data_IF_402880482429
#
_entry.id   IF_402880482429
#
_cell.length_a   1.000
_cell.length_b   1.000
_cell.length_c   1.000
_cell.angle_alpha   90.00
_cell.angle_beta   90.00
_cell.angle_gamma   90.00
#
_symmetry.space_group_name_H-M   'P 1'
#
loop_
_entity.id
_entity.type
_entity.pdbx_description
1 polymer ?
#
# COMPACT_ATOMS: atom_id res chain seq x y z
N UNK A 1 9.93 -20.40 16.90
CA UNK A 1 9.15 -19.50 16.93
C UNK A 1 8.41 -19.29 16.52
N UNK A 2 6.68 -19.24 17.30
CA UNK A 2 5.98 -19.43 16.95
C UNK A 2 5.25 -18.41 16.74
N UNK A 3 4.85 -18.48 15.01
CA UNK A 3 4.23 -17.53 13.78
C UNK A 3 2.53 -17.50 14.48
N UNK A 4 2.32 -16.46 14.64
CA UNK A 4 0.33 -16.27 14.42
C UNK A 4 -0.13 -16.38 13.34
N UNK A 5 0.33 -16.09 12.64
CA UNK A 5 0.01 -16.32 11.06
C UNK A 5 0.79 -17.83 10.23
N UNK A 6 -0.22 -17.18 9.33
CA UNK A 6 -0.16 -18.93 8.39
C UNK A 6 0.96 -18.16 7.21
N UNK A 7 1.98 -18.84 7.23
CA UNK A 7 3.17 -18.64 5.93
C UNK A 7 2.73 -18.57 4.54
N UNK A 8 1.81 -18.82 4.40
CA UNK A 8 1.34 -18.90 3.16
C UNK A 8 -0.31 -17.98 3.62
N UNK A 9 -0.45 -17.31 4.03
CA UNK A 9 -1.64 -16.58 4.46
C UNK A 9 -1.34 -15.03 4.06
N UNK A 10 -2.11 -14.26 3.60
CA UNK A 10 -1.95 -12.56 3.83
C UNK A 10 -2.77 -12.39 4.78
N UNK A 11 -2.44 -11.52 5.44
CA UNK A 11 -2.79 -10.63 6.56
C UNK A 11 -3.07 -9.18 6.13
N UNK A 12 -4.73 -9.14 5.60
CA UNK A 12 -5.49 -7.92 5.35
C UNK A 12 -6.04 -6.89 6.75
N UNK A 13 -4.84 -5.70 6.82
CA UNK A 13 -5.70 -4.76 7.50
C UNK A 13 -6.09 -3.07 6.82
N UNK A 14 -5.96 -2.54 7.47
CA UNK A 14 -6.87 -0.93 6.86
C UNK A 14 -7.83 -1.48 6.04
N UNK A 15 -8.21 -0.16 5.70
CA UNK A 15 -9.68 -0.14 4.59
C UNK A 15 -9.51 1.16 3.68
N UNK A 16 -9.84 0.90 2.13
CA UNK A 16 -9.63 1.77 1.41
C UNK A 16 -10.58 2.69 1.83
N UNK A 17 -11.91 2.46 2.08
CA UNK A 17 -12.85 3.46 2.87
C UNK A 17 -13.04 4.42 3.83
N UNK A 18 -11.55 4.29 4.63
CA UNK A 18 -11.23 4.93 5.73
C UNK A 18 -10.59 6.40 5.06
N UNK A 19 -11.05 7.63 5.59
CA UNK A 19 -10.65 8.99 5.22
C UNK A 19 -9.37 8.94 4.98
N UNK A 20 -8.08 8.35 4.59
CA UNK A 20 -6.58 8.72 4.90
C UNK A 20 -5.92 10.03 4.61
N UNK A 21 -6.57 10.75 3.63
CA UNK A 21 -6.11 12.18 2.90
C UNK A 21 -7.37 12.89 3.30
N UNK A 22 -8.36 13.47 4.17
CA UNK A 22 -9.04 13.81 4.56
C UNK A 22 -8.61 15.14 5.80
N UNK A 23 -7.59 14.82 5.88
CA UNK A 23 -6.03 15.40 7.41
C UNK A 23 -5.99 16.92 6.60
N UNK A 24 -5.99 17.82 6.48
CA UNK A 24 -5.42 18.99 5.64
C UNK A 24 -4.85 19.59 7.24
N UNK A 25 -4.01 20.05 7.96
CA UNK A 25 -3.64 21.28 8.27
C UNK A 25 -3.20 22.46 8.12
N UNK A 26 -3.76 22.76 7.12
CA UNK A 26 -3.67 24.45 6.26
C UNK A 26 -2.12 24.32 5.80
N UNK A 27 -1.09 22.95 5.16
CA UNK A 27 -0.11 22.87 4.36
C UNK A 27 -0.58 22.18 3.21
N UNK A 28 -1.90 21.64 2.89
CA UNK A 28 -2.58 20.95 1.93
C UNK A 28 -2.72 19.14 1.62
N UNK A 29 -3.21 18.71 1.20
CA UNK A 29 -3.80 17.17 1.47
C UNK A 29 -2.56 16.57 1.31
N UNK A 30 -2.44 15.42 1.99
CA UNK A 30 -1.09 14.50 2.28
C UNK A 30 -0.95 13.94 1.09
N UNK A 31 0.17 13.42 0.62
CA UNK A 31 0.56 12.91 -0.98
C UNK A 31 0.85 11.47 -0.51
N UNK A 32 0.90 10.83 0.79
CA UNK A 32 0.43 8.97 0.57
C UNK A 32 0.62 8.65 2.13
N UNK A 33 -0.64 7.61 1.85
CA UNK A 33 -0.96 7.05 3.11
C UNK A 33 0.15 5.97 3.64
N UNK A 34 1.04 5.39 4.47
CA UNK A 34 2.12 4.41 4.76
C UNK A 34 1.71 3.80 6.22
N UNK A 35 2.02 2.57 6.32
CA UNK A 35 1.75 1.97 7.71
C UNK A 35 2.85 2.12 8.69
N UNK A 36 2.78 1.83 9.59
CA UNK A 36 4.31 2.18 10.53
C UNK A 36 5.10 0.64 10.47
N UNK A 37 6.40 0.92 10.66
CA UNK A 37 7.52 -0.17 10.85
C UNK A 37 7.07 -1.42 11.53
N UNK A 38 6.40 -1.36 12.91
CA UNK A 38 5.58 -1.85 13.72
C UNK A 38 4.54 -2.72 13.39
N UNK A 39 3.86 -2.58 11.84
CA UNK A 39 2.68 -3.47 11.60
C UNK A 39 3.06 -4.18 10.23
N UNK A 40 4.51 -4.36 10.14
CA UNK A 40 5.29 -4.89 8.96
C UNK A 40 5.85 -6.47 9.33
N UNK A 41 4.96 -7.48 8.63
CA UNK A 41 5.29 -9.04 8.78
C UNK A 41 5.22 -9.25 7.58
N UNK A 42 5.78 -10.39 7.27
CA UNK A 42 5.61 -11.55 5.83
C UNK A 42 4.10 -11.60 5.40
N UNK A 43 3.66 -11.42 4.58
CA UNK A 43 2.16 -12.11 3.73
C UNK A 43 1.41 -10.43 4.66
N UNK A 44 2.17 -9.31 5.19
CA UNK A 44 0.68 -7.90 5.78
C UNK A 44 0.52 -7.46 4.38
N UNK A 45 -0.42 -7.07 4.02
CA UNK A 45 -1.21 -5.94 3.26
C UNK A 45 -2.04 -5.10 4.43
N UNK A 46 -1.56 -3.72 3.97
CA UNK A 46 -2.32 -2.64 3.98
C UNK A 46 -2.85 -1.73 2.56
N UNK A 47 -4.56 -1.78 3.11
CA UNK A 47 -5.15 -0.65 2.09
C UNK A 47 -5.47 0.48 2.30
N UNK A 48 -4.94 1.66 1.13
CA UNK A 48 -5.01 2.43 1.51
C UNK A 48 -6.47 3.41 0.04
N UNK A 49 -7.45 4.36 0.26
CA UNK A 49 -7.77 4.91 -0.74
C UNK A 49 -6.68 5.11 -1.81
N UNK A 50 -7.15 5.52 -3.30
CA UNK A 50 -6.04 6.49 -3.73
C UNK A 50 -6.42 7.47 -3.84
N UNK A 51 -5.23 8.20 -3.83
CA UNK A 51 -5.38 9.96 -3.07
C UNK A 51 -6.05 10.71 -4.36
N UNK A 52 -6.12 10.49 -5.89
CA UNK A 52 -6.76 10.70 -6.50
C UNK A 52 -8.37 11.07 -6.36
N UNK A 53 -8.85 10.17 -5.76
CA UNK A 53 -10.32 10.07 -5.45
C UNK A 53 -10.84 8.94 -6.13
N UNK A 54 -10.32 8.35 -7.59
CA UNK A 54 -10.80 7.54 -8.51
C UNK A 54 -11.86 6.88 -7.60
N UNK A 55 -11.82 6.35 -6.64
CA UNK A 55 -12.61 4.85 -6.24
C UNK A 55 -11.61 3.70 -6.33
N UNK A 56 -10.13 4.05 -6.98
CA UNK A 56 -8.71 3.04 -6.57
C UNK A 56 -8.24 2.74 -5.49
N UNK A 57 -7.53 1.80 -5.16
CA UNK A 57 -6.69 1.53 -3.55
C UNK A 57 -5.41 1.82 -4.16
N UNK A 58 -4.74 1.62 -3.19
CA UNK A 58 -3.48 1.78 -3.08
C UNK A 58 -3.08 0.39 -2.21
N UNK A 59 -1.88 -0.88 -2.20
CA UNK A 59 -1.75 -1.96 -1.41
C UNK A 59 -0.36 -1.60 -1.60
N UNK A 60 0.31 -1.72 0.28
CA UNK A 60 1.19 -1.46 0.97
C UNK A 60 1.40 -3.00 0.98
N UNK A 61 2.58 -4.13 0.45
CA UNK A 61 2.80 -5.19 0.84
C UNK A 61 3.76 -5.09 1.35
N UNK A 62 4.05 -6.06 2.63
CA UNK A 62 5.13 -6.20 3.21
C UNK A 62 5.49 -7.79 2.72
N UNK A 63 6.61 -8.13 2.46
CA UNK A 63 6.85 -9.33 1.79
C UNK A 63 8.46 -9.76 2.17
N UNK A 64 9.02 -10.83 2.50
CA UNK A 64 10.32 -11.47 2.54
C UNK A 64 10.97 -10.92 0.99
N UNK A 65 12.37 -10.84 1.36
CA UNK A 65 13.11 -10.60 -0.05
C UNK A 65 12.48 -11.34 -0.99
N UNK A 66 12.59 -12.79 -0.58
CA UNK A 66 12.60 -13.67 -1.46
C UNK A 66 10.68 -13.66 -2.32
N UNK A 67 9.89 -13.62 -1.42
CA UNK A 67 8.34 -13.75 -1.91
C UNK A 67 8.70 -12.24 -2.76
N UNK A 68 9.37 -10.94 -2.23
CA UNK A 68 9.01 -9.93 -3.10
C UNK A 68 9.78 -10.06 -4.28
N UNK A 69 10.61 -10.57 -4.47
CA UNK A 69 11.44 -10.85 -5.86
C UNK A 69 10.77 -11.80 -7.01
N UNK A 70 10.05 -12.51 -6.20
CA UNK A 70 8.90 -13.44 -7.37
C UNK A 70 7.56 -12.41 -7.75
N UNK A 71 7.44 -11.72 -6.76
CA UNK A 71 6.44 -10.71 -7.02
C UNK A 71 6.53 -9.80 -8.31
N UNK A 72 7.90 -9.67 -8.30
CA UNK A 72 8.42 -8.35 -9.29
C UNK A 72 8.55 -9.25 -10.42
N UNK A 73 8.77 -10.63 -10.92
CA UNK A 73 8.54 -10.97 -12.16
C UNK A 73 7.41 -11.67 -12.19
N UNK A 74 6.37 -11.51 -11.60
CA UNK A 74 4.85 -11.50 -12.04
C UNK A 74 4.28 -10.99 -13.18
N UNK A 75 4.03 -11.33 -14.03
CA UNK A 75 3.39 -10.22 -14.96
C UNK A 75 2.19 -9.95 -15.26
N UNK A 76 1.60 -11.36 -14.67
CA UNK A 76 -0.16 -11.47 -14.45
C UNK A 76 -0.55 -10.66 -13.46
N UNK A 77 -0.18 -10.14 -11.87
CA UNK A 77 0.25 -9.39 -11.40
C UNK A 77 0.17 -7.67 -11.51
N UNK A 78 1.31 -7.11 -12.27
CA UNK A 78 1.63 -6.12 -12.73
C UNK A 78 0.30 -5.26 -14.25
N UNK A 79 -0.03 -6.19 -15.01
CA UNK A 79 -0.70 -6.25 -15.80
C UNK A 79 -1.94 -5.62 -15.13
N UNK A 80 -2.46 -5.96 -13.75
CA UNK A 80 -3.91 -5.86 -12.51
C UNK A 80 -3.20 -4.59 -12.52
N UNK A 81 -1.90 -4.01 -12.05
CA UNK A 81 -1.21 -2.64 -11.40
C UNK A 81 -1.25 -1.60 -12.15
N UNK A 82 -2.11 -0.98 -11.75
CA UNK A 82 -2.22 0.37 -12.29
C UNK A 82 -0.52 1.49 -11.95
N UNK A 83 0.00 1.36 -13.55
CA UNK A 83 1.36 2.36 -12.44
C UNK A 83 1.20 3.78 -11.70
N UNK A 84 2.34 3.93 -10.72
CA UNK A 84 2.35 4.90 -10.04
C UNK A 84 1.69 6.54 -10.72
N UNK A 85 0.88 7.11 -9.98
CA UNK A 85 0.69 8.13 -10.91
C UNK A 85 1.90 9.44 -10.61
N UNK A 86 2.06 10.12 -11.53
CA UNK A 86 3.19 10.99 -11.52
C UNK A 86 3.25 12.12 -10.51
N UNK A 87 3.94 12.21 -9.35
CA UNK A 87 3.56 12.80 -8.45
C UNK A 87 4.14 14.64 -8.99
N UNK A 88 2.50 14.77 -8.87
CA UNK A 88 2.23 16.39 -9.66
C UNK A 88 3.50 17.30 -8.70
N UNK A 89 4.29 17.91 -10.13
CA UNK A 89 5.45 18.67 -9.30
C UNK A 89 5.01 20.00 -8.41
N UNK A 90 6.23 20.00 -7.41
CA UNK A 90 5.47 21.44 -6.46
C UNK A 90 5.92 22.72 -7.43
N UNK A 91 4.85 23.45 -7.96
CA UNK A 91 4.61 24.84 -8.71
C UNK A 91 5.51 25.73 -6.70
N UNK A 92 6.38 25.66 -7.21
CA UNK A 92 7.22 26.82 -6.06
C UNK A 92 6.67 28.23 -6.43
#
# INVERSE_FOLDING_TARGET
MMSWHDPCGTLMGSSPRFDMFGCDFGWGKPVAARSGKANKVDGGTSLYPCRDGGGGMDAELTLTSEHMAALEEDEEFWIAVSPDAPVLERKA
#
